data_IF_538570838523
#
_entry.id   IF_538570838523
#
_cell.length_a   1.000
_cell.length_b   1.000
_cell.length_c   1.000
_cell.angle_alpha   90.00
_cell.angle_beta   90.00
_cell.angle_gamma   90.00
#
_symmetry.space_group_name_H-M   'P 1'
#
loop_
_entity.id
_entity.type
_entity.pdbx_description
1 polymer ?
#
# COMPACT_ATOMS: atom_id res chain seq x y z
N UNK A 1 1.85 21.30 -9.58
CA UNK A 1 2.19 20.46 -8.53
C UNK A 1 1.08 19.43 -8.57
N UNK A 2 1.10 18.59 -8.55
CA UNK A 2 0.63 16.87 -8.73
C UNK A 2 0.65 16.20 -7.62
N UNK A 3 -0.65 15.65 -7.31
CA UNK A 3 -0.93 14.87 -5.87
C UNK A 3 -2.09 13.91 -6.35
N UNK A 4 -1.29 12.74 -5.90
CA UNK A 4 -1.70 11.17 -6.78
C UNK A 4 -2.24 10.50 -5.31
N UNK A 5 -3.47 10.36 -5.19
CA UNK A 5 -4.26 9.54 -4.95
C UNK A 5 -4.78 7.71 -5.50
N UNK A 6 -4.02 6.86 -4.57
CA UNK A 6 -4.35 5.64 -4.43
C UNK A 6 -5.29 5.06 -4.13
N UNK A 7 -6.17 4.38 -4.31
CA UNK A 7 -7.13 3.23 -3.58
C UNK A 7 -6.37 2.44 -2.51
N UNK A 8 -7.25 1.48 -2.30
CA UNK A 8 -6.89 0.65 -0.72
C UNK A 8 -5.30 -0.05 -1.70
N UNK A 9 -4.08 -0.17 -0.11
CA UNK A 9 -2.93 -0.60 -0.85
C UNK A 9 -3.38 -2.26 0.16
N UNK A 10 -4.02 -3.18 -1.07
CA UNK A 10 -4.26 -4.70 -0.37
C UNK A 10 -3.64 -5.96 -1.69
N UNK A 11 -2.27 -5.63 -1.41
CA UNK A 11 -1.40 -6.95 -2.06
C UNK A 11 -2.07 -8.30 -1.60
N UNK A 12 -1.28 -9.14 -2.46
CA UNK A 12 -1.39 -11.06 -2.24
C UNK A 12 -0.81 -11.14 -0.40
N UNK A 13 -1.53 -11.36 -0.09
CA UNK A 13 -1.24 -11.76 1.21
C UNK A 13 -0.17 -13.09 2.06
N UNK A 14 0.02 -14.52 0.92
CA UNK A 14 0.38 -14.99 1.21
C UNK A 14 1.78 -15.65 1.06
N UNK A 15 2.13 -14.64 0.19
CA UNK A 15 3.52 -14.72 -0.29
C UNK A 15 4.61 -13.56 0.15
N UNK A 16 6.04 -13.89 0.55
CA UNK A 16 6.81 -12.90 0.76
C UNK A 16 6.08 -11.65 -0.31
N UNK A 17 6.73 -10.52 0.53
CA UNK A 17 6.88 -8.94 -0.24
C UNK A 17 7.61 -8.80 -1.69
N UNK A 18 6.63 -8.92 -2.76
CA UNK A 18 6.87 -8.40 -3.80
C UNK A 18 6.37 -7.06 -4.80
N UNK A 19 6.79 -6.34 -5.76
CA UNK A 19 6.77 -5.45 -6.50
C UNK A 19 5.11 -5.82 -6.67
N UNK A 20 4.00 -5.41 -6.27
CA UNK A 20 2.68 -5.29 -6.82
C UNK A 20 2.44 -4.22 -7.77
N UNK A 21 3.09 -3.41 -8.01
CA UNK A 21 2.59 -2.32 -9.15
C UNK A 21 3.15 -2.31 -10.35
N UNK A 22 2.63 -2.27 -11.68
CA UNK A 22 3.33 -2.39 -13.26
C UNK A 22 4.07 -1.41 -13.26
N UNK A 23 4.76 -1.28 -14.34
CA UNK A 23 5.63 0.12 -14.77
C UNK A 23 4.94 1.24 -14.90
N UNK A 24 3.70 0.78 -15.84
CA UNK A 24 2.66 2.18 -15.74
C UNK A 24 2.45 3.06 -14.50
N UNK A 25 2.09 1.58 -13.16
CA UNK A 25 1.61 2.65 -12.12
C UNK A 25 2.98 3.66 -11.52
N UNK A 26 4.21 2.69 -11.70
CA UNK A 26 5.20 3.41 -10.73
C UNK A 26 5.10 4.61 -11.88
N UNK A 27 5.50 4.43 -13.24
CA UNK A 27 5.70 5.92 -13.66
C UNK A 27 4.64 7.19 -13.52
N UNK A 28 3.54 6.77 -12.96
CA UNK A 28 2.52 7.76 -12.27
C UNK A 28 2.86 8.00 -10.92
N UNK A 29 3.47 7.27 -10.33
CA UNK A 29 3.84 7.88 -9.13
C UNK A 29 5.18 9.03 -9.14
N UNK A 30 6.05 8.67 -9.98
CA UNK A 30 7.24 9.57 -10.41
C UNK A 30 6.93 10.78 -10.98
N UNK A 31 6.02 10.80 -11.69
CA UNK A 31 5.11 12.05 -12.47
C UNK A 31 4.29 13.06 -11.39
N UNK A 32 4.12 12.85 -10.47
CA UNK A 32 3.53 13.54 -8.98
C UNK A 32 4.64 13.65 -8.24
N UNK A 33 4.51 14.66 -7.63
CA UNK A 33 4.85 15.59 -6.40
C UNK A 33 4.60 14.85 -5.13
N UNK A 34 3.70 14.10 -4.77
CA UNK A 34 3.24 13.53 -4.13
C UNK A 34 2.31 12.44 -4.31
N UNK A 35 2.87 11.15 -3.69
CA UNK A 35 1.94 10.13 -3.66
C UNK A 35 1.16 9.83 -2.23
N UNK A 36 0.06 9.59 -1.96
CA UNK A 36 -1.17 9.40 -0.95
C UNK A 36 -1.95 8.27 -1.31
N UNK A 37 -1.56 6.95 -0.72
CA UNK A 37 -1.95 5.51 -0.46
C UNK A 37 -2.94 4.97 0.48
N UNK A 38 -3.92 4.54 0.72
CA UNK A 38 -4.62 4.32 1.54
C UNK A 38 -4.29 2.96 2.38
N UNK A 39 -3.77 3.12 3.09
CA UNK A 39 -3.31 1.85 4.67
C UNK A 39 -4.60 1.34 4.96
N UNK A 40 -5.54 1.06 4.70
CA UNK A 40 -6.47 0.96 5.04
C UNK A 40 -7.01 -0.73 6.29
N UNK A 41 -6.06 -1.43 5.01
CA UNK A 41 -5.00 -2.96 5.63
C UNK A 41 -3.75 -2.58 5.83
N UNK A 42 -3.64 -1.94 7.47
CA UNK A 42 -2.43 -2.03 7.57
C UNK A 42 -1.49 -2.85 7.67
N UNK A 43 -0.20 -1.89 7.66
CA UNK A 43 1.24 -2.95 7.31
C UNK A 43 2.12 -3.38 8.59
N UNK A 44 1.45 -4.39 9.41
CA UNK A 44 1.69 -5.01 10.62
C UNK A 44 0.98 -6.19 10.59
N UNK A 45 2.07 -7.11 11.46
CA UNK A 45 1.43 -8.88 11.68
C UNK A 45 0.82 -8.84 13.13
N UNK A 46 1.02 -7.50 13.79
CA UNK A 46 0.13 -7.69 15.23
C UNK A 46 -0.31 -6.25 15.19
N UNK A 47 -0.92 -6.61 16.70
CA UNK A 47 -2.17 -5.18 16.84
C UNK A 47 -3.88 -4.96 17.03
N UNK A 48 -4.67 -3.98 17.75
CA UNK A 48 -5.94 -4.40 17.52
C UNK A 48 -6.44 -4.26 16.48
N UNK A 49 -7.70 -4.62 16.01
CA UNK A 49 -8.07 -4.79 14.76
C UNK A 49 -8.72 -3.42 14.52
N UNK A 50 -9.10 -2.11 13.53
CA UNK A 50 -9.04 -1.10 13.17
C UNK A 50 -10.14 -1.18 13.07
N UNK A 51 -11.12 -0.29 13.97
CA UNK A 51 -12.89 0.00 14.14
C UNK A 51 -13.35 0.43 12.73
N UNK A 52 -14.04 -0.89 11.69
CA UNK A 52 -14.46 -0.25 10.46
C UNK A 52 -15.10 -1.56 10.62
N UNK A 53 -16.02 -1.37 9.19
CA UNK A 53 -17.64 -2.14 8.93
C UNK A 53 -16.53 -3.36 7.96
N UNK A 54 -15.72 -3.25 7.22
CA UNK A 54 -15.10 -3.95 6.54
C UNK A 54 -14.08 -5.29 7.25
N UNK A 55 -13.97 -6.03 6.46
CA UNK A 55 -12.68 -7.21 6.57
C UNK A 55 -11.71 -6.51 7.80
N UNK A 56 -11.36 -7.21 8.47
CA UNK A 56 -9.82 -6.65 9.31
C UNK A 56 -8.87 -7.53 8.98
N UNK A 57 -8.21 -6.77 7.41
CA UNK A 57 -6.99 -7.26 6.78
C UNK A 57 -5.64 -6.48 7.03
N UNK A 58 -5.14 -7.27 7.45
CA UNK A 58 -3.49 -7.29 7.83
C UNK A 58 -2.34 -7.33 6.49
N UNK A 59 -1.24 -6.79 6.22
CA UNK A 59 -0.48 -6.98 5.54
C UNK A 59 1.10 -6.40 6.01
N UNK A 60 1.51 -7.69 5.04
CA UNK A 60 2.66 -7.96 5.64
C UNK A 60 3.95 -6.40 5.79
N UNK A 61 4.51 -6.04 6.77
CA UNK A 61 5.14 -4.78 7.00
C UNK A 61 6.32 -4.43 5.96
N UNK A 62 6.98 -5.67 5.57
CA UNK A 62 8.06 -5.43 4.03
C UNK A 62 7.56 -4.63 3.16
N UNK A 63 6.27 -4.57 3.09
CA UNK A 63 5.54 -3.56 1.80
C UNK A 63 6.19 -2.13 2.22
N UNK A 64 6.10 -1.78 3.48
CA UNK A 64 6.35 -0.54 3.84
C UNK A 64 8.11 0.15 3.13
N UNK A 65 8.59 -0.76 3.21
CA UNK A 65 10.11 -0.54 2.16
C UNK A 65 9.53 -0.08 0.81
N UNK A 66 9.03 -1.22 0.37
CA UNK A 66 9.05 -1.09 -1.21
C UNK A 66 7.63 0.17 -1.67
N UNK A 67 6.97 0.48 -0.78
CA UNK A 67 6.20 1.79 -1.39
C UNK A 67 7.30 2.76 -0.80
N UNK A 68 7.93 3.35 -0.45
CA UNK A 68 9.12 4.33 -0.13
C UNK A 68 10.22 3.96 -1.37
N UNK A 69 10.05 3.20 -2.06
CA UNK A 69 11.19 2.71 -3.04
C UNK A 69 10.46 2.92 -4.04
N UNK A 70 9.13 3.01 -4.58
CA UNK A 70 8.58 2.97 -6.25
C UNK A 70 8.45 4.50 -6.25
#
# INVERSE_FOLDING_TARGET
MNILFAGDFCPERESLPRNPFSEDVVSQFHKSDYVIINLEAPLTERGKPTLKTGPNLRIHPGYAKLLKES
#
